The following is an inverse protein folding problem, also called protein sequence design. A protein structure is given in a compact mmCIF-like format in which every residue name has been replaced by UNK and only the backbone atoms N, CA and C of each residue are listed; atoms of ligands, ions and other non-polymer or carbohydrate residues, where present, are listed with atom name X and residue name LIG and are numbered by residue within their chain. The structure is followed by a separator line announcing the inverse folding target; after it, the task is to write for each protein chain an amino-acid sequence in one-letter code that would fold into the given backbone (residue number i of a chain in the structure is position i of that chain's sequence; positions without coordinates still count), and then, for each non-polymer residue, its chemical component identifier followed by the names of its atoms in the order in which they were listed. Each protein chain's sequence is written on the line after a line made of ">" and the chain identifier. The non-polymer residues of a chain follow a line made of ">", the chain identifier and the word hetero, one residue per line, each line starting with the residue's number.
data_IF_934729745539
#
_entry.id   IF_934729745539
#
_cell.length_a   1.000
_cell.length_b   1.000
_cell.length_c   1.000
_cell.angle_alpha   90.00
_cell.angle_beta   90.00
_cell.angle_gamma   90.00
#
_symmetry.space_group_name_H-M   'P 1'
#
loop_
_entity.id
_entity.type
_entity.pdbx_description
1 polymer ?
#
# COMPACT_ATOMS: atom_id res chain seq x y z
N UNK A 1 7.23 6.08 11.73
CA UNK A 1 6.22 4.68 12.99
C UNK A 1 5.55 4.49 12.02
N UNK A 2 5.64 2.67 11.60
CA UNK A 2 4.98 2.06 10.92
C UNK A 2 3.65 1.39 11.82
N UNK A 3 2.41 2.38 11.64
CA UNK A 3 1.25 2.16 13.06
C UNK A 3 0.25 0.61 12.53
N UNK A 4 -0.06 0.75 10.95
CA UNK A 4 -1.08 -0.01 10.82
C UNK A 4 -0.25 -1.97 10.75
N UNK A 5 0.98 -2.20 11.15
CA UNK A 5 1.54 -2.99 10.92
C UNK A 5 1.95 -3.53 12.44
N UNK A 6 2.34 -2.48 13.10
CA UNK A 6 2.08 -2.97 14.87
C UNK A 6 1.03 -3.08 15.49
N UNK A 7 -0.29 -2.51 15.04
CA UNK A 7 -1.47 -3.17 15.32
C UNK A 7 -1.62 -4.29 15.50
N UNK A 8 -1.03 -5.00 14.42
CA UNK A 8 -1.47 -6.09 13.71
C UNK A 8 -0.91 -7.48 13.89
N UNK A 9 0.65 -7.16 14.38
CA UNK A 9 1.81 -8.27 14.40
C UNK A 9 2.16 -8.07 15.25
N UNK A 10 2.27 -6.66 16.83
CA UNK A 10 2.55 -7.02 17.71
C UNK A 10 1.82 -6.17 18.70
N UNK A 11 1.55 -6.76 20.12
CA UNK A 11 0.92 -5.57 21.07
C UNK A 11 2.10 -5.13 22.03
N UNK A 12 3.16 -5.56 21.59
CA UNK A 12 4.44 -4.96 22.43
C UNK A 12 4.12 -3.14 21.72
N UNK A 13 3.77 -2.44 22.83
CA UNK A 13 4.24 -1.21 22.93
C UNK A 13 5.79 -0.53 22.51
N UNK A 14 6.05 -0.42 21.81
CA UNK A 14 7.95 -0.63 21.34
C UNK A 14 7.21 1.16 21.01
N UNK A 15 7.88 1.93 22.20
CA UNK A 15 7.82 3.28 22.51
C UNK A 15 8.80 3.39 20.94
N UNK A 16 8.46 4.25 20.45
CA UNK A 16 8.73 4.57 19.40
C UNK A 16 9.96 5.43 19.64
N UNK A 17 11.26 5.23 19.10
CA UNK A 17 12.54 6.09 19.59
C UNK A 17 12.21 7.23 18.69
N UNK A 18 11.84 8.57 19.45
CA UNK A 18 11.76 9.60 18.91
C UNK A 18 12.78 10.03 17.12
N UNK A 19 13.75 9.54 17.43
CA UNK A 19 14.71 9.56 16.07
C UNK A 19 14.67 8.63 15.04
N UNK A 20 13.64 7.87 14.94
CA UNK A 20 14.09 7.25 13.96
C UNK A 20 12.91 7.36 12.73
N UNK A 21 13.48 9.00 12.44
CA UNK A 21 12.57 9.60 11.31
C UNK A 21 12.17 8.50 9.80
N UNK A 22 11.46 8.26 9.76
CA UNK A 22 10.82 7.90 8.28
C UNK A 22 10.88 8.66 7.29
N UNK A 23 11.73 8.62 5.69
CA UNK A 23 12.94 9.37 5.06
C UNK A 23 10.99 9.44 4.33
N UNK A 24 11.67 10.87 3.51
CA UNK A 24 9.99 10.83 2.42
C UNK A 24 10.53 9.54 1.48
N UNK A 25 8.98 9.45 1.13
CA UNK A 25 8.54 8.15 -0.19
C UNK A 25 8.58 8.88 -1.48
N UNK A 26 9.40 8.64 -2.08
CA UNK A 26 10.46 8.67 -3.61
C UNK A 26 9.46 7.80 -4.68
N UNK A 27 9.28 6.89 -4.31
CA UNK A 27 8.93 5.10 -5.07
C UNK A 27 7.93 4.93 -4.43
N UNK A 28 7.06 4.35 -5.33
CA UNK A 28 6.18 2.99 -4.89
C UNK A 28 7.03 1.96 -4.48
N UNK A 29 6.33 2.03 -3.03
CA UNK A 29 6.89 0.77 -2.69
C UNK A 29 5.77 -0.36 -1.72
N UNK A 30 6.00 -1.43 -2.06
CA UNK A 30 5.17 -2.43 -1.38
C UNK A 30 5.76 -3.37 -0.52
N UNK A 31 5.14 -3.20 0.93
CA UNK A 31 5.51 -4.39 2.25
C UNK A 31 4.52 -5.02 2.86
N UNK A 32 5.28 -6.57 2.55
CA UNK A 32 4.05 -7.61 2.68
C UNK A 32 4.39 -8.02 4.24
N UNK A 33 3.30 -8.60 5.23
CA UNK A 33 3.15 -8.97 6.15
C UNK A 33 2.72 -10.32 6.38
N UNK A 34 2.79 -11.58 6.63
CA UNK A 34 1.66 -12.36 7.62
C UNK A 34 1.35 -12.07 8.52
N UNK A 35 -0.02 -11.99 8.75
CA UNK A 35 -1.00 -11.28 10.19
C UNK A 35 -2.30 -12.21 10.15
N UNK A 36 -2.31 -12.65 11.55
CA UNK A 36 -3.48 -13.48 12.15
C UNK A 36 -4.08 -12.93 13.12
N UNK A 37 -5.37 -13.10 12.48
CA UNK A 37 -6.69 -12.81 13.46
C UNK A 37 -7.50 -14.14 13.56
N UNK A 38 -7.81 -14.00 15.48
CA UNK A 38 -8.32 -14.83 15.29
C UNK A 38 -8.50 -16.39 15.10
N UNK A 39 -7.23 -16.72 15.00
CA UNK A 39 -6.86 -17.90 14.29
C UNK A 39 -6.78 -18.07 12.81
N UNK A 40 -6.93 -17.18 11.97
CA UNK A 40 -6.77 -17.11 10.60
C UNK A 40 -5.89 -16.03 10.35
N UNK A 41 -4.95 -17.00 9.75
CA UNK A 41 -3.66 -16.15 8.63
C UNK A 41 -3.93 -15.58 7.61
N UNK A 42 -3.86 -14.68 7.47
CA UNK A 42 -3.60 -13.53 6.10
C UNK A 42 -2.39 -13.42 5.61
N UNK A 43 -1.89 -13.03 4.33
CA UNK A 43 -1.25 -11.96 3.98
C UNK A 43 -1.47 -10.36 3.80
N UNK A 44 -1.15 -9.74 4.48
CA UNK A 44 -1.36 -7.83 4.29
C UNK A 44 -0.01 -7.12 3.67
N UNK A 45 -0.60 -6.65 2.20
CA UNK A 45 0.39 -5.63 1.70
C UNK A 45 0.05 -4.77 1.94
N UNK A 46 0.99 -3.29 1.88
CA UNK A 46 0.62 -1.91 2.32
C UNK A 46 1.53 -1.44 0.99
N UNK A 47 1.25 -1.01 0.23
CA UNK A 47 2.03 -0.29 -0.56
C UNK A 47 1.40 1.31 -0.48
N UNK A 48 3.08 1.96 -0.17
CA UNK A 48 3.40 3.32 0.49
C UNK A 48 3.74 3.74 -1.28
N UNK A 49 3.08 5.29 -1.28
CA UNK A 49 3.23 5.88 -2.45
C UNK A 49 4.32 7.26 -2.34
N UNK A 50 4.83 7.58 -3.20
CA UNK A 50 5.20 9.19 -3.37
C UNK A 50 4.07 10.18 -3.00
N UNK A 51 4.48 11.50 -2.68
CA UNK A 51 3.49 12.67 -2.16
C UNK A 51 3.00 12.92 -3.95
N UNK A 52 2.28 13.81 -3.48
CA UNK A 52 1.80 14.46 -4.58
C UNK A 52 1.07 16.55 -4.19
N UNK A 53 1.01 16.73 -5.02
CA UNK A 53 0.91 18.38 -4.88
C UNK A 53 1.87 19.80 -4.14
N UNK A 54 3.15 18.96 -4.45
CA UNK A 54 3.87 19.87 -3.58
C UNK A 54 4.86 20.71 -5.02
N UNK A 55 4.30 20.60 -6.02
CA UNK A 55 4.62 21.00 -7.47
C UNK A 55 3.86 22.82 -8.00
N UNK A 56 4.45 23.44 -8.53
CA UNK A 56 3.20 24.90 -8.79
C UNK A 56 1.81 24.55 -9.55
N UNK A 57 2.66 23.46 -10.65
CA UNK A 57 1.46 22.51 -11.35
C UNK A 57 1.38 20.69 -11.47
N UNK A 58 0.12 20.33 -10.89
CA UNK A 58 0.39 19.46 -10.40
C UNK A 58 -0.88 18.57 -11.38
N UNK A 59 -0.82 19.28 -12.46
CA UNK A 59 -1.45 18.21 -13.57
C UNK A 59 -1.19 17.30 -13.77
N UNK A 60 -1.53 15.65 -14.11
CA UNK A 60 -0.97 14.11 -14.34
C UNK A 60 0.00 14.07 -13.00
N UNK A 61 -0.46 14.90 -11.98
CA UNK A 61 0.56 13.92 -10.54
C UNK A 61 -0.35 12.62 -10.38
N UNK A 62 -1.56 12.24 -10.18
CA UNK A 62 -1.85 10.86 -10.03
C UNK A 62 -1.55 9.83 -11.40
N UNK A 63 -0.86 10.47 -12.25
CA UNK A 63 -0.70 9.23 -13.04
C UNK A 63 0.25 7.55 -12.70
N UNK A 64 1.28 8.23 -11.94
CA UNK A 64 2.07 6.88 -11.54
C UNK A 64 1.19 5.87 -10.78
N UNK A 65 0.11 6.46 -9.67
CA UNK A 65 -0.25 5.65 -8.96
C UNK A 65 -1.44 4.91 -9.69
N UNK A 66 -2.26 5.73 -10.84
CA UNK A 66 -3.00 5.34 -11.65
C UNK A 66 -2.78 4.31 -12.73
N UNK A 67 -1.31 3.69 -12.85
CA UNK A 67 -0.23 3.44 -14.07
C UNK A 67 -0.11 2.26 -12.93
N UNK A 68 0.04 2.07 -11.90
CA UNK A 68 0.57 0.86 -10.89
C UNK A 68 -1.00 0.19 -10.85
N UNK A 69 -1.53 0.96 -10.02
CA UNK A 69 -3.05 0.57 -9.71
C UNK A 69 -3.48 -0.77 -11.51
N UNK A 70 -3.40 -0.28 -12.49
CA UNK A 70 -3.86 -0.78 -13.99
C UNK A 70 -2.62 -2.13 -14.26
N UNK A 71 -1.53 -1.88 -13.66
CA UNK A 71 -0.39 -2.58 -14.04
C UNK A 71 -0.53 -4.16 -13.16
N UNK A 72 -1.13 -4.07 -11.93
CA UNK A 72 -1.53 -4.62 -11.09
C UNK A 72 -3.39 -5.95 -11.48
N UNK A 73 -3.91 -5.04 -12.26
CA UNK A 73 -4.68 -5.58 -12.83
C UNK A 73 -4.81 -6.23 -14.35
N UNK A 74 -3.84 -5.72 -14.74
CA UNK A 74 -3.19 -6.42 -16.36
C UNK A 74 -2.85 -7.87 -15.77
N UNK A 75 -1.78 -7.62 -14.74
CA UNK A 75 -0.81 -8.93 -14.36
C UNK A 75 -1.72 -10.24 -14.24
N UNK A 76 -2.78 -9.53 -13.19
CA UNK A 76 -3.78 -10.79 -12.95
C UNK A 76 -4.61 -11.04 -14.05
N UNK A 77 -5.31 -10.01 -14.45
CA UNK A 77 -5.96 -10.51 -16.11
C UNK A 77 -5.15 -11.94 -16.71
N UNK A 78 -3.84 -11.28 -16.99
CA UNK A 78 -3.07 -12.45 -17.69
C UNK A 78 -3.13 -13.59 -17.37
N UNK A 79 -3.07 -14.01 -16.07
CA UNK A 79 -2.63 -15.04 -15.50
C UNK A 79 -3.90 -16.08 -15.13
N UNK A 80 -4.76 -14.54 -15.78
CA UNK A 80 -6.96 -15.78 -15.09
C UNK A 80 -6.70 -15.81 -16.90
N UNK A 81 -6.64 -15.25 -18.06
CA UNK A 81 -7.12 -16.03 -19.36
C UNK A 81 -5.67 -17.03 -19.67
N UNK A 82 -4.69 -16.61 -19.12
CA UNK A 82 -3.62 -18.26 -19.42
C UNK A 82 -4.22 -19.17 -20.00
N UNK A 83 -3.57 -20.07 -20.76
CA UNK A 83 -4.58 -22.15 -21.21
C UNK A 83 -4.02 -22.31 -19.91
N UNK A 84 -2.79 -22.28 -19.80
CA UNK A 84 -2.07 -23.40 -18.75
C UNK A 84 -2.00 -22.80 -17.33
N UNK A 85 -3.03 -21.98 -16.97
CA UNK A 85 -3.36 -21.18 -15.68
C UNK A 85 -2.93 -21.78 -14.34
N UNK A 86 -2.29 -21.18 -13.25
CA UNK A 86 -1.98 -21.45 -12.02
C UNK A 86 -3.36 -22.02 -11.01
N UNK A 87 -2.90 -23.19 -10.61
CA UNK A 87 -4.35 -23.37 -9.49
C UNK A 87 -4.40 -22.48 -8.51
N UNK A 88 -3.90 -21.45 -7.88
CA UNK A 88 -3.95 -20.31 -7.02
C UNK A 88 -2.72 -19.25 -8.24
N UNK A 89 -3.90 -18.25 -8.30
CA UNK A 89 -3.58 -16.83 -9.08
C UNK A 89 -2.90 -16.12 -7.86
N UNK A 90 -1.13 -15.40 -7.93
CA UNK A 90 -1.24 -14.43 -6.82
C UNK A 90 -1.86 -13.10 -7.31
N UNK A 91 -2.68 -12.43 -6.70
CA UNK A 91 -3.63 -11.46 -6.16
C UNK A 91 -2.49 -10.35 -5.64
N UNK A 92 -2.51 -9.59 -6.41
CA UNK A 92 -1.63 -8.74 -6.30
C UNK A 92 -2.40 -6.93 -6.93
N UNK A 93 -3.90 -7.20 -6.89
CA UNK A 93 -4.57 -6.04 -6.98
C UNK A 93 -5.03 -5.06 -5.70
N UNK A 94 -4.33 -4.00 -5.65
CA UNK A 94 -5.03 -3.00 -4.88
C UNK A 94 -6.96 -2.99 -4.75
N UNK A 95 -6.67 -4.04 -3.56
CA UNK A 95 -8.18 -4.16 -3.33
C UNK A 95 -8.84 -2.58 -2.15
N UNK A 96 -7.91 -1.86 -1.87
CA UNK A 96 -8.62 -0.79 -1.24
C UNK A 96 -7.40 0.66 -1.19
N UNK A 97 -7.84 1.83 -1.07
CA UNK A 97 -7.08 3.19 -0.81
C UNK A 97 -7.25 3.60 0.51
N UNK A 98 -6.39 3.97 1.11
CA UNK A 98 -6.58 5.01 1.91
C UNK A 98 -5.97 6.60 1.58
N UNK A 99 -7.27 7.71 1.49
CA UNK A 99 -6.59 8.61 1.11
C UNK A 99 -6.65 9.96 2.21
N UNK A 100 -5.59 10.24 2.27
CA UNK A 100 -5.27 11.30 3.31
C UNK A 100 -5.42 12.66 3.02
N UNK A 101 -6.54 13.24 3.88
CA UNK A 101 -6.80 14.45 3.28
C UNK A 101 -6.11 15.77 4.67
N UNK A 102 -5.64 16.67 4.04
CA UNK A 102 -5.24 17.34 5.15
C UNK A 102 -5.83 18.24 5.98
N UNK A 103 -5.91 18.26 7.36
CA UNK A 103 -6.60 18.55 8.05
C UNK A 103 -6.85 20.19 8.27
N UNK A 104 -6.97 21.06 7.38
CA UNK A 104 -6.97 22.26 7.19
C UNK A 104 -8.11 23.25 7.43
N UNK A 105 -9.06 22.53 8.31
CA UNK A 105 -10.04 22.98 9.42
C UNK A 105 -11.28 24.25 8.47
N UNK A 106 -10.90 24.21 7.25
CA UNK A 106 -12.16 25.18 6.14
C UNK A 106 -13.27 24.22 6.35
N UNK A 107 -14.19 24.73 6.61
CA UNK A 107 -15.53 24.65 6.26
C UNK A 107 -16.09 25.01 4.75
#
# INVERSE_FOLDING_TARGET
>A
MNTLFKSKVSRKSVLPNPEERIPKTIEIKSISHDIEEKGVRMKLTVIDTPGFGDHINNENCWQPIMKFINDQYEAYLQEEIHINRKKRIPDSRVHCCIYFIPPTGHW
#
